data_IF_495642882594
#
_entry.id   IF_495642882594
#
_cell.length_a   1.000
_cell.length_b   1.000
_cell.length_c   1.000
_cell.angle_alpha   90.00
_cell.angle_beta   90.00
_cell.angle_gamma   90.00
#
_symmetry.space_group_name_H-M   'P 1'
#
loop_
_entity.id
_entity.type
_entity.pdbx_description
1 polymer ?
#
# COMPACT_ATOMS: atom_id res chain seq x y z
N UNK A 1 -12.91 -3.03 -4.02
CA UNK A 1 -11.51 -3.46 -2.97
C UNK A 1 -10.70 -4.41 -3.66
N UNK A 2 -11.46 -5.83 -4.10
CA UNK A 2 -10.58 -6.67 -4.84
C UNK A 2 -10.09 -5.97 -6.54
N UNK A 3 -10.97 -5.47 -6.98
CA UNK A 3 -11.02 -4.67 -8.34
C UNK A 3 -9.84 -4.05 -8.17
N UNK A 4 -9.87 -3.16 -7.19
CA UNK A 4 -8.72 -1.81 -7.14
C UNK A 4 -7.55 -2.62 -6.63
N UNK A 5 -7.44 -3.45 -6.03
CA UNK A 5 -6.38 -4.14 -5.41
C UNK A 5 -5.82 -4.66 -7.21
N UNK A 6 -6.52 -5.25 -7.71
CA UNK A 6 -6.00 -5.51 -9.00
C UNK A 6 -5.46 -4.72 -9.81
N UNK A 7 -5.80 -3.75 -9.66
CA UNK A 7 -5.01 -2.29 -10.78
C UNK A 7 -4.47 -2.08 -9.76
N UNK A 8 -3.85 -1.91 -8.95
CA UNK A 8 -2.93 -1.22 -8.42
C UNK A 8 -1.82 -2.36 -8.53
N UNK A 9 -2.19 -3.41 -8.16
CA UNK A 9 -0.80 -4.60 -8.81
C UNK A 9 -0.81 -4.45 -10.14
N UNK A 10 -1.71 -4.34 -11.08
CA UNK A 10 -1.07 -4.23 -12.44
C UNK A 10 0.06 -3.09 -12.74
N UNK A 11 -0.58 -1.65 -12.02
CA UNK A 11 0.14 -0.44 -12.07
C UNK A 11 1.79 -0.71 -11.73
N UNK A 12 2.24 -1.96 -10.14
CA UNK A 12 3.39 -2.36 -9.83
C UNK A 12 3.60 -3.16 -10.86
N UNK A 13 3.28 -4.19 -11.88
CA UNK A 13 3.78 -4.96 -13.16
C UNK A 13 3.70 -4.15 -13.66
N UNK A 14 3.61 -3.06 -14.11
CA UNK A 14 4.10 -2.00 -15.18
C UNK A 14 5.90 -1.24 -15.34
N UNK A 15 5.79 -1.57 -13.91
CA UNK A 15 7.17 -1.19 -12.92
C UNK A 15 7.95 -2.17 -12.49
N UNK A 16 7.95 -3.36 -13.24
CA UNK A 16 8.73 -4.79 -12.29
C UNK A 16 8.63 -4.78 -10.79
N UNK A 17 7.74 -4.07 -10.58
CA UNK A 17 7.68 -4.28 -8.77
C UNK A 17 6.26 -5.19 -8.20
N UNK A 18 5.52 -5.71 -9.16
CA UNK A 18 4.54 -6.40 -8.87
C UNK A 18 4.48 -7.68 -7.93
N UNK A 19 5.76 -8.12 -7.69
CA UNK A 19 5.92 -9.23 -6.60
C UNK A 19 6.64 -8.57 -5.05
N UNK A 20 6.77 -7.41 -5.04
CA UNK A 20 7.14 -6.61 -3.46
C UNK A 20 6.04 -6.54 -2.87
N UNK A 21 5.08 -6.01 -2.74
CA UNK A 21 3.30 -6.19 -2.22
C UNK A 21 2.84 -7.45 -2.11
N UNK A 22 2.39 -8.25 -0.90
CA UNK A 22 1.69 -8.80 -1.12
C UNK A 22 0.12 -8.87 -1.35
N UNK A 23 -0.78 -9.97 -1.46
CA UNK A 23 -2.23 -9.83 -1.53
C UNK A 23 -2.59 -9.14 -0.52
N UNK A 24 -2.29 -9.39 0.62
CA UNK A 24 -2.94 -9.03 1.83
C UNK A 24 -2.06 -7.30 1.75
N UNK A 25 -1.28 -6.73 1.39
CA UNK A 25 -1.00 -5.14 1.80
C UNK A 25 -1.82 -4.64 0.41
N UNK A 26 -2.00 -5.17 -0.80
CA UNK A 26 -2.95 -4.83 -2.01
C UNK A 26 -4.13 -4.49 -1.35
N UNK A 27 -4.92 -5.49 -0.82
CA UNK A 27 -5.97 -5.37 -0.12
C UNK A 27 -6.16 -4.66 0.79
N UNK A 28 -5.39 -4.16 1.67
CA UNK A 28 -5.30 -3.32 3.15
C UNK A 28 -5.42 -1.87 2.17
N UNK A 29 -4.26 -1.37 1.59
CA UNK A 29 -4.08 -0.28 0.76
C UNK A 29 -5.58 0.31 -0.25
N UNK A 30 -5.85 -0.57 -0.76
CA UNK A 30 -6.94 -0.30 -1.47
C UNK A 30 -8.28 -0.59 -1.10
N UNK A 31 -8.65 -0.74 0.17
CA UNK A 31 -9.22 -0.83 1.10
C UNK A 31 -8.91 0.48 1.72
N UNK A 32 -8.07 1.29 1.99
CA UNK A 32 -8.31 2.38 3.25
C UNK A 32 -8.10 3.36 1.86
N UNK A 33 -7.77 2.94 0.48
CA UNK A 33 -8.00 4.39 -0.55
C UNK A 33 -9.76 4.42 -0.84
N UNK A 34 -10.10 3.84 -0.74
CA UNK A 34 -11.60 3.44 -1.41
C UNK A 34 -12.53 4.19 -0.12
N UNK A 35 -11.88 4.16 1.25
CA UNK A 35 -12.45 4.65 2.33
C UNK A 35 -11.77 5.91 2.83
N UNK A 36 -11.32 6.57 2.05
CA UNK A 36 -10.04 7.48 2.22
C UNK A 36 -9.79 7.46 3.66
N UNK A 37 -9.03 6.61 4.18
CA UNK A 37 -8.24 6.32 4.78
C UNK A 37 -6.88 6.43 4.88
N UNK A 38 -5.92 6.70 6.04
CA UNK A 38 -4.38 6.61 5.63
C UNK A 38 -3.87 5.03 6.48
N UNK A 39 -3.06 4.49 5.80
CA UNK A 39 -2.84 3.09 6.27
C UNK A 39 -1.73 3.71 6.90
N UNK A 40 -1.26 3.24 8.29
CA UNK A 40 -0.05 3.00 9.10
C UNK A 40 0.15 1.77 9.08
N UNK A 41 1.80 1.63 8.75
CA UNK A 41 2.19 0.64 8.49
C UNK A 41 3.84 0.21 8.99
N UNK A 42 4.96 -0.25 9.15
CA UNK A 42 5.86 -0.72 9.30
C UNK A 42 6.76 -1.48 8.11
N UNK A 43 5.75 -1.37 7.08
CA UNK A 43 6.31 -2.34 5.78
C UNK A 43 6.97 -1.73 4.54
N UNK A 44 7.63 -1.29 4.62
CA UNK A 44 8.30 -0.54 2.57
C UNK A 44 7.59 -0.60 1.25
N UNK A 45 6.64 -1.95 1.22
CA UNK A 45 5.70 -2.24 0.60
C UNK A 45 4.47 -1.55 -0.05
N UNK A 46 4.24 -0.82 1.19
CA UNK A 46 3.30 0.62 1.56
C UNK A 46 3.62 1.38 0.65
N UNK A 47 4.86 2.01 0.82
CA UNK A 47 5.90 3.40 0.23
C UNK A 47 5.61 2.72 -1.38
N UNK A 48 6.03 1.31 -1.87
CA UNK A 48 5.86 1.06 -3.61
C UNK A 48 4.36 1.54 -3.87
N UNK A 49 3.10 1.08 -2.89
CA UNK A 49 1.87 1.25 -3.27
C UNK A 49 1.62 2.70 -3.20
N UNK A 50 2.11 3.52 -2.38
CA UNK A 50 1.78 4.68 -2.11
C UNK A 50 2.13 5.55 -3.77
N UNK A 51 3.79 5.42 -4.15
CA UNK A 51 4.41 5.37 -5.20
C UNK A 51 3.35 5.57 -6.69
N UNK A 52 2.52 4.39 -7.01
CA UNK A 52 1.76 4.36 -7.72
C UNK A 52 -0.07 4.88 -7.71
N UNK A 53 -0.19 4.65 -6.52
CA UNK A 53 -1.58 5.56 -5.97
C UNK A 53 -1.79 7.16 -5.66
N UNK A 54 -0.75 7.62 -5.11
CA UNK A 54 -0.76 8.54 -4.29
C UNK A 54 -1.49 8.65 -3.15
N UNK A 55 -1.92 7.51 -2.73
CA UNK A 55 -2.90 7.79 -1.53
C UNK A 55 -1.57 7.99 -0.68
N UNK A 56 -2.69 8.44 0.71
CA UNK A 56 -1.93 9.29 2.17
C UNK A 56 -1.49 7.22 2.87
N UNK A 57 -0.11 7.31 2.97
CA UNK A 57 0.34 6.30 4.02
C UNK A 57 1.20 7.22 5.12
N UNK A 58 1.12 6.55 6.48
CA UNK A 58 1.84 7.37 7.17
C UNK A 58 2.71 6.05 8.28
N UNK A 59 4.13 5.92 7.89
CA UNK A 59 5.02 4.96 8.60
C UNK A 59 5.35 5.25 10.12
N UNK A 60 5.09 4.21 11.26
CA UNK A 60 4.99 4.12 12.02
C UNK A 60 6.23 4.54 12.80
N UNK A 61 6.81 5.66 13.59
CA UNK A 61 7.71 5.74 14.01
C UNK A 61 8.30 4.81 15.55
N UNK A 62 9.53 4.02 15.31
CA UNK A 62 9.15 3.41 16.56
C UNK A 62 10.07 4.11 17.89
N UNK A 63 10.10 5.06 17.97
CA UNK A 63 10.76 5.86 18.98
C UNK A 63 9.90 6.03 19.87
N UNK A 64 9.09 5.26 20.60
CA UNK A 64 8.23 5.21 21.47
C UNK A 64 7.54 3.82 22.04
N UNK A 65 8.69 2.83 22.52
CA UNK A 65 8.82 1.68 22.79
C UNK A 65 9.54 2.09 24.15
N UNK A 66 9.30 2.75 24.96
CA UNK A 66 9.92 2.73 26.68
C UNK A 66 9.58 1.64 27.18
#
# INVERSE_FOLDING_TARGET
MEDRALEVQRMLADRGQHRAPSVPDLLIAATAELLGLQVLHLDKNFDLIAEVTGQPMRRLDQAGAD
#
